data_IF_938820088536
#
_entry.id   IF_938820088536
#
_cell.length_a   1.000
_cell.length_b   1.000
_cell.length_c   1.000
_cell.angle_alpha   90.00
_cell.angle_beta   90.00
_cell.angle_gamma   90.00
#
_symmetry.space_group_name_H-M   'P 1'
#
loop_
_entity.id
_entity.type
_entity.pdbx_description
1 polymer ?
#
# COMPACT_ATOMS: atom_id res chain seq x y z
N UNK A 1 14.97 6.53 23.36
CA UNK A 1 14.55 7.58 21.75
C UNK A 1 12.87 8.12 22.39
N UNK A 2 12.88 9.23 22.49
CA UNK A 2 11.01 9.80 22.20
C UNK A 2 10.80 9.61 21.01
N UNK A 3 9.18 8.93 21.47
CA UNK A 3 8.13 8.83 19.72
C UNK A 3 8.21 9.71 19.08
N UNK A 4 8.13 10.85 19.37
CA UNK A 4 8.34 11.96 18.21
C UNK A 4 9.49 11.87 17.32
N UNK A 5 10.72 12.15 17.77
CA UNK A 5 12.21 11.49 17.42
C UNK A 5 12.15 10.49 16.67
N UNK A 6 11.52 9.64 16.45
CA UNK A 6 11.18 7.88 15.92
C UNK A 6 9.75 8.25 14.99
N UNK A 7 9.48 8.69 14.73
CA UNK A 7 8.57 9.29 13.92
C UNK A 7 8.74 10.13 13.07
N UNK A 8 9.76 11.08 13.42
CA UNK A 8 10.58 12.09 12.54
C UNK A 8 11.34 11.09 11.79
N UNK A 9 12.47 10.31 11.92
CA UNK A 9 13.09 9.69 11.64
C UNK A 9 12.49 8.62 10.27
N UNK A 10 11.25 8.18 11.10
CA UNK A 10 10.70 7.21 10.05
C UNK A 10 10.10 8.22 8.89
N UNK A 11 9.93 9.29 9.16
CA UNK A 11 8.72 10.03 7.78
C UNK A 11 10.19 10.47 6.69
N UNK A 12 11.42 11.10 7.53
CA UNK A 12 12.51 10.85 6.71
C UNK A 12 13.23 9.96 5.54
N UNK A 13 12.78 8.62 6.23
CA UNK A 13 13.40 7.46 5.71
C UNK A 13 12.45 6.89 4.36
N UNK A 14 11.52 7.40 4.71
CA UNK A 14 9.77 7.22 4.05
C UNK A 14 10.08 8.12 2.66
N UNK A 15 10.57 9.83 3.08
CA UNK A 15 10.56 10.24 2.12
C UNK A 15 11.83 10.47 0.44
N UNK A 16 13.01 9.72 1.17
CA UNK A 16 14.14 9.35 0.83
C UNK A 16 13.80 7.60 0.43
N UNK A 17 13.51 6.90 1.02
CA UNK A 17 13.51 5.58 0.04
C UNK A 17 12.55 5.76 -1.13
N UNK A 18 12.10 6.36 -1.94
CA UNK A 18 11.47 6.23 -3.03
C UNK A 18 11.06 5.19 -3.35
N UNK A 19 12.28 4.92 -4.09
CA UNK A 19 13.30 3.66 -5.11
C UNK A 19 12.62 2.40 -4.34
N UNK A 20 12.82 2.61 -3.31
CA UNK A 20 12.80 1.18 -2.58
C UNK A 20 10.88 0.88 -2.50
N UNK A 21 10.17 1.95 -1.87
CA UNK A 21 9.10 2.10 -1.91
C UNK A 21 8.24 1.76 -3.63
N UNK A 22 8.95 2.02 -4.29
CA UNK A 22 8.37 1.70 -5.77
C UNK A 22 9.07 0.34 -6.52
N UNK A 23 9.96 -0.05 -5.58
CA UNK A 23 10.28 -1.42 -5.88
C UNK A 23 9.36 -2.21 -4.90
N UNK A 24 9.35 -2.42 -3.70
CA UNK A 24 7.98 -3.05 -2.87
C UNK A 24 6.58 -3.08 -3.64
N UNK A 25 5.89 -1.82 -3.77
CA UNK A 25 4.65 -1.49 -4.54
C UNK A 25 5.00 -2.33 -6.44
N UNK A 26 5.84 -2.91 -6.68
CA UNK A 26 5.90 -3.20 -8.04
C UNK A 26 5.91 -4.75 -8.11
N UNK A 27 6.30 -5.40 -6.81
CA UNK A 27 6.34 -6.86 -6.26
C UNK A 27 4.79 -6.52 -5.50
N UNK A 28 4.40 -6.17 -5.14
CA UNK A 28 2.96 -6.29 -4.98
C UNK A 28 1.83 -6.39 -5.91
N UNK A 29 2.13 -5.22 -6.80
CA UNK A 29 1.30 -5.13 -8.37
C UNK A 29 1.40 -6.47 -8.68
N UNK A 30 2.44 -7.07 -8.93
CA UNK A 30 2.91 -8.51 -9.45
C UNK A 30 1.95 -10.08 -9.17
N UNK A 31 2.02 -9.41 -7.58
CA UNK A 31 0.98 -10.10 -6.88
C UNK A 31 -0.44 -10.26 -6.49
N UNK A 32 -0.74 -8.85 -6.87
CA UNK A 32 -2.68 -8.53 -7.68
C UNK A 32 -2.73 -9.12 -8.38
N UNK A 33 -1.83 -8.85 -9.60
CA UNK A 33 -2.13 -9.20 -11.05
C UNK A 33 -2.85 -10.27 -11.83
N UNK A 34 -2.78 -11.63 -10.90
CA UNK A 34 -3.38 -12.78 -11.24
C UNK A 34 -4.87 -12.89 -10.42
N UNK A 35 -5.07 -11.80 -9.58
CA UNK A 35 -6.11 -12.07 -9.07
C UNK A 35 -7.06 -11.10 -9.05
N UNK A 36 -6.52 -10.47 -10.69
CA UNK A 36 -7.79 -9.82 -11.47
C UNK A 36 -7.90 -8.40 -11.02
N UNK A 37 -7.45 -7.89 -9.90
CA UNK A 37 -7.49 -6.22 -9.66
C UNK A 37 -7.01 -5.48 -10.83
N UNK A 38 -7.44 -4.53 -11.27
CA UNK A 38 -6.96 -3.18 -11.89
C UNK A 38 -6.24 -2.48 -10.91
N UNK A 39 -5.04 -2.00 -11.59
CA UNK A 39 -3.66 -1.80 -10.80
C UNK A 39 -3.12 -0.16 -11.59
N UNK A 40 -3.30 0.86 -10.95
CA UNK A 40 -2.79 1.96 -11.66
C UNK A 40 -1.42 2.49 -10.75
N UNK A 41 0.03 2.38 -11.42
CA UNK A 41 0.83 3.02 -10.89
C UNK A 41 0.59 4.31 -10.62
N UNK A 42 1.04 5.12 -9.63
CA UNK A 42 1.54 6.54 -9.62
C UNK A 42 2.90 6.59 -8.75
N UNK A 43 4.19 6.26 -9.45
CA UNK A 43 5.35 6.56 -8.88
C UNK A 43 6.06 7.42 -9.45
N UNK A 44 7.03 7.69 -8.85
CA UNK A 44 8.04 8.97 -9.09
C UNK A 44 8.16 9.32 -10.46
N UNK A 45 8.62 8.19 -11.28
CA UNK A 45 8.61 8.13 -12.98
C UNK A 45 7.67 8.80 -13.45
N UNK A 46 6.24 8.58 -12.88
CA UNK A 46 4.81 9.68 -13.00
C UNK A 46 4.91 11.26 -12.77
N UNK A 47 5.69 11.44 -12.13
CA UNK A 47 5.54 12.76 -11.34
C UNK A 47 5.14 12.63 -9.90
N UNK A 48 5.00 11.59 -9.09
CA UNK A 48 4.24 11.52 -7.74
C UNK A 48 5.36 11.18 -6.72
N UNK A 49 5.54 12.52 -5.50
CA UNK A 49 6.41 11.97 -4.86
C UNK A 49 6.99 11.36 -3.82
N UNK A 50 5.69 11.05 -3.59
CA UNK A 50 5.65 9.44 -2.38
C UNK A 50 4.72 8.60 -4.04
N UNK A 51 5.28 7.61 -3.85
CA UNK A 51 4.61 6.18 -4.55
C UNK A 51 3.76 5.71 -4.29
N UNK A 52 2.58 5.35 -5.25
CA UNK A 52 1.43 4.80 -4.25
C UNK A 52 1.08 3.66 -5.33
N UNK A 53 0.65 2.63 -5.19
CA UNK A 53 0.03 1.61 -6.32
C UNK A 53 -1.62 1.87 -5.77
N UNK A 54 -1.99 2.13 -7.03
CA UNK A 54 -3.95 2.17 -6.76
C UNK A 54 -4.02 0.51 -7.02
N UNK A 55 -4.76 0.76 -6.28
CA UNK A 55 -6.16 -1.16 -6.56
C UNK A 55 -7.53 -0.85 -6.53
N UNK A 56 -7.66 -1.27 -7.60
CA UNK A 56 -9.62 -0.80 -8.00
C UNK A 56 -10.08 -2.09 -8.42
N UNK A 57 -11.66 -2.25 -8.35
CA UNK A 57 -12.35 -2.87 -9.37
C UNK A 57 -13.51 -2.21 -9.45
N UNK A 58 -14.05 -2.28 -10.92
CA UNK A 58 -15.09 -1.78 -10.91
C UNK A 58 -16.34 -2.82 -11.89
N UNK A 59 -17.32 -2.37 -11.67
CA UNK A 59 -18.91 -2.64 -12.16
C UNK A 59 -19.51 -1.69 -12.41
N UNK A 60 -20.88 -2.10 -13.36
CA UNK A 60 -21.42 -0.93 -14.13
C UNK A 60 -22.30 -0.15 -12.77
N UNK A 61 -22.16 -0.74 -11.69
CA UNK A 61 -22.91 0.21 -10.57
C UNK A 61 -22.29 0.42 -9.30
N UNK A 62 -20.90 0.06 -9.25
CA UNK A 62 -20.03 0.34 -8.12
C UNK A 62 -18.47 0.36 -8.42
N UNK A 63 -17.41 1.29 -8.08
CA UNK A 63 -16.36 1.49 -7.80
C UNK A 63 -15.83 1.19 -6.51
N UNK A 64 -15.04 0.20 -6.90
CA UNK A 64 -14.07 0.27 -5.17
C UNK A 64 -13.10 0.88 -5.83
N UNK A 65 -12.08 0.94 -4.48
CA UNK A 65 -10.87 1.01 -4.66
C UNK A 65 -10.02 1.19 -3.49
N UNK A 66 -8.54 0.71 -3.37
CA UNK A 66 -7.42 1.12 -1.75
C UNK A 66 -6.34 1.66 -2.84
N UNK A 67 -5.70 2.92 -2.28
CA UNK A 67 -4.80 3.11 -2.60
C UNK A 67 -3.42 2.70 -1.08
N UNK A 68 -2.13 2.00 -1.90
CA UNK A 68 -1.17 1.42 -1.07
C UNK A 68 -0.01 2.17 -1.03
N UNK A 69 0.68 2.41 0.21
CA UNK A 69 2.07 3.18 0.20
C UNK A 69 2.59 2.14 0.99
N UNK A 70 3.95 2.43 0.92
CA UNK A 70 5.03 1.91 1.31
C UNK A 70 5.64 2.70 2.50
N UNK A 71 5.93 2.49 3.77
CA UNK A 71 6.21 3.21 5.03
C UNK A 71 7.35 2.70 5.30
N UNK A 72 8.70 3.61 5.79
CA UNK A 72 9.59 3.16 7.07
C UNK A 72 9.19 3.11 8.37
N UNK A 73 9.44 1.59 8.56
CA UNK A 73 8.69 1.33 10.11
C UNK A 73 10.14 0.92 10.90
N UNK A 74 9.63 0.86 12.07
CA UNK A 74 11.03 0.75 13.34
C UNK A 74 11.67 -0.71 12.83
N UNK A 75 12.88 -1.37 13.48
CA UNK A 75 13.99 -1.73 12.83
C UNK A 75 14.69 -1.59 11.37
N UNK A 76 14.74 -0.62 11.09
CA UNK A 76 15.07 -0.52 9.73
C UNK A 76 13.92 -1.04 8.39
N UNK A 77 13.15 -1.88 8.82
CA UNK A 77 12.51 -2.55 7.94
C UNK A 77 11.05 -1.37 6.95
N UNK A 78 10.42 -1.65 6.15
CA UNK A 78 9.23 -0.93 5.19
C UNK A 78 8.21 -1.88 5.27
N UNK A 79 6.71 -1.45 5.62
CA UNK A 79 5.71 -2.05 5.30
C UNK A 79 4.34 -1.31 4.74
N UNK A 80 3.70 -2.28 3.79
CA UNK A 80 2.67 -1.74 3.08
C UNK A 80 1.46 -1.06 4.33
N UNK A 81 0.93 0.03 3.67
CA UNK A 81 -0.02 0.49 4.04
C UNK A 81 -1.27 1.56 3.03
N UNK A 82 -2.63 1.42 3.88
CA UNK A 82 -3.38 2.14 3.51
C UNK A 82 -2.95 3.53 3.33
N UNK A 83 -3.19 3.87 1.87
CA UNK A 83 -2.73 5.71 2.11
C UNK A 83 -3.84 6.04 3.04
N UNK A 84 -5.20 6.05 3.30
CA UNK A 84 -5.55 6.79 3.50
C UNK A 84 -5.80 6.79 5.00
N UNK A 85 -5.43 5.53 5.25
CA UNK A 85 -5.21 5.54 7.26
C UNK A 85 -3.54 5.30 7.40
N UNK A 86 -2.68 6.10 6.28
CA UNK A 86 -1.36 6.44 6.63
C UNK A 86 -0.35 5.40 7.81
N UNK A 87 -0.07 5.66 8.45
CA UNK A 87 0.69 4.77 9.75
C UNK A 87 -0.32 3.65 10.02
N UNK A 88 -1.78 4.12 10.90
CA UNK A 88 -2.23 3.57 10.96
C UNK A 88 -2.77 2.28 10.13
N UNK A 89 -2.65 2.02 9.63
CA UNK A 89 -3.48 1.62 8.03
C UNK A 89 -2.31 0.71 7.41
N UNK A 90 -1.57 -0.28 8.80
CA UNK A 90 -0.70 -1.28 8.16
C UNK A 90 -1.40 -2.79 7.59
N UNK A 91 -1.25 -3.19 6.51
CA UNK A 91 -1.41 -4.23 5.94
C UNK A 91 -0.38 -5.04 6.13
N UNK A 92 0.42 -4.98 5.70
CA UNK A 92 1.64 -6.23 5.98
C UNK A 92 2.89 -5.95 5.45
N UNK A 93 3.57 -6.83 6.20
CA UNK A 93 5.25 -6.12 6.11
C UNK A 93 6.30 -6.04 4.43
N UNK A 94 6.99 -5.73 4.04
CA UNK A 94 7.50 -5.66 2.54
C UNK A 94 8.07 -6.89 2.23
N UNK A 95 8.27 -7.73 3.01
CA UNK A 95 8.98 -9.12 2.55
C UNK A 95 7.79 -9.91 2.22
N UNK A 96 6.57 -9.72 2.90
CA UNK A 96 5.49 -10.41 2.44
C UNK A 96 4.26 -9.67 1.54
N UNK A 97 4.76 -9.76 0.37
CA UNK A 97 3.77 -8.66 -0.73
C UNK A 97 2.68 -10.03 -0.73
N UNK A 98 2.30 -11.52 -0.71
CA UNK A 98 1.16 -12.06 -0.56
C UNK A 98 0.44 -11.96 0.51
N UNK A 99 0.61 -11.98 1.52
CA UNK A 99 -0.35 -10.98 2.90
C UNK A 99 -0.42 -9.97 3.14
N UNK A 100 0.21 -9.15 2.06
CA UNK A 100 -0.37 -7.73 1.60
C UNK A 100 -1.51 -8.17 0.60
N UNK A 101 -0.68 -8.75 -0.87
CA UNK A 101 -2.53 -8.78 -1.52
C UNK A 101 -3.82 -9.56 -0.86
N UNK A 102 -3.59 -10.30 0.30
CA UNK A 102 -4.59 -11.00 0.51
C UNK A 102 -5.49 -9.86 1.58
N UNK A 103 -4.71 -9.09 2.44
CA UNK A 103 -5.46 -8.24 2.94
C UNK A 103 -5.97 -7.00 2.35
N UNK A 104 -5.44 -7.04 0.98
CA UNK A 104 -5.78 -5.55 -0.35
C UNK A 104 -7.58 -6.00 -0.62
N UNK A 105 -7.17 -7.76 -0.86
CA UNK A 105 -8.31 -8.23 -1.67
C UNK A 105 -9.40 -8.29 -0.56
N UNK A 106 -9.43 -8.54 0.70
CA UNK A 106 -10.75 -8.75 2.10
C UNK A 106 -10.97 -7.47 1.86
N UNK A 107 -10.25 -6.35 2.25
CA UNK A 107 -10.47 -5.25 2.20
C UNK A 107 -11.42 -4.49 0.98
N UNK A 108 -11.00 -5.03 -0.14
CA UNK A 108 -11.79 -4.75 -1.64
C UNK A 108 -13.54 -5.57 -1.55
N UNK A 109 -13.41 -6.53 -0.97
CA UNK A 109 -14.18 -7.41 -1.21
C UNK A 109 -15.38 -6.95 -0.26
N UNK A 110 -14.52 -6.56 1.13
CA UNK A 110 -15.59 -6.51 1.80
C UNK A 110 -16.28 -5.09 1.44
N UNK A 111 -15.87 -3.96 1.05
CA UNK A 111 -16.50 -3.15 0.46
C UNK A 111 -16.88 -2.83 -0.66
N UNK A 112 -16.79 -4.15 -1.95
CA UNK A 112 -17.92 -4.43 -2.73
C UNK A 112 -19.04 -4.90 -1.83
N UNK A 113 -18.98 -5.67 -1.12
CA UNK A 113 -20.69 -6.78 0.01
C UNK A 113 -20.40 -6.49 1.01
N UNK A 114 -20.77 -5.35 1.34
CA UNK A 114 -20.88 -4.86 2.67
C UNK A 114 -22.38 -5.70 3.58
N UNK A 115 -22.01 -6.21 4.81
CA UNK A 115 -23.12 -6.90 5.36
C UNK A 115 -22.78 -8.45 4.78
N UNK A 116 -22.09 -9.10 3.99
CA UNK A 116 -21.83 -10.53 3.86
C UNK A 116 -20.91 -11.31 5.01
N UNK A 117 -20.29 -10.88 5.83
CA UNK A 117 -19.30 -11.22 6.57
C UNK A 117 -19.60 -10.65 7.91
#
# INVERSE_FOLDING_TARGET
MSAQVEQRVLRWRTHRGGATAERFLSVLAVALEPRGWRLVRLYRAQGFPVPLLWVYAGGPYNHVGLGVVVLAVSGRAWGYHDVERGRRGYLAPCGDAKAAAEQVEDLLKHRMFPGTW
#
